data_IF_720258701811
#
_entry.id   IF_720258701811
#
_cell.length_a   1.000
_cell.length_b   1.000
_cell.length_c   1.000
_cell.angle_alpha   90.00
_cell.angle_beta   90.00
_cell.angle_gamma   90.00
#
_symmetry.space_group_name_H-M   'P 1'
#
loop_
_entity.id
_entity.type
_entity.pdbx_description
1 polymer ?
#
# COMPACT_ATOMS: atom_id res chain seq x y z
N UNK A 1 10.45 -3.54 -23.41
CA UNK A 1 9.66 -2.69 -22.20
C UNK A 1 10.79 -1.61 -21.71
N UNK A 2 10.29 -0.35 -21.61
CA UNK A 2 10.85 0.72 -21.11
C UNK A 2 11.84 0.45 -19.88
N UNK A 3 13.05 1.35 -19.96
CA UNK A 3 13.86 1.08 -18.82
C UNK A 3 13.04 1.31 -17.63
N UNK A 4 13.12 0.81 -16.64
CA UNK A 4 12.21 1.09 -15.22
C UNK A 4 12.42 2.50 -14.85
N UNK A 5 13.47 2.60 -14.76
CA UNK A 5 14.19 4.30 -14.23
C UNK A 5 13.34 5.25 -15.05
N UNK A 6 12.80 5.39 -16.33
CA UNK A 6 12.17 6.53 -17.39
C UNK A 6 10.70 6.45 -16.51
N UNK A 7 10.02 4.91 -16.05
CA UNK A 7 8.29 5.34 -15.36
C UNK A 7 8.83 6.29 -13.84
N UNK A 8 9.97 6.67 -13.51
CA UNK A 8 10.23 7.53 -12.46
C UNK A 8 10.69 8.79 -12.48
N UNK A 9 11.63 9.22 -13.57
CA UNK A 9 12.19 9.77 -13.97
C UNK A 9 12.18 10.41 -15.37
N UNK A 10 11.19 11.22 -15.44
CA UNK A 10 11.12 12.28 -16.96
C UNK A 10 12.58 12.83 -17.05
N UNK A 11 12.49 13.03 -18.48
CA UNK A 11 13.22 14.19 -19.02
C UNK A 11 13.65 15.45 -18.08
N UNK A 12 12.16 15.90 -17.38
CA UNK A 12 12.37 17.17 -16.68
C UNK A 12 12.31 16.98 -15.02
N UNK A 13 12.54 15.36 -14.89
CA UNK A 13 13.47 14.63 -13.10
C UNK A 13 14.65 15.04 -13.02
N UNK A 14 15.02 14.23 -14.64
CA UNK A 14 16.57 14.09 -14.81
C UNK A 14 17.37 15.50 -15.34
N UNK A 15 16.76 16.58 -15.84
CA UNK A 15 17.19 17.45 -15.54
C UNK A 15 17.36 18.66 -14.39
N UNK A 16 16.23 18.08 -13.23
CA UNK A 16 16.38 19.07 -12.04
C UNK A 16 16.92 18.32 -11.40
N UNK A 17 17.59 16.91 -11.53
CA UNK A 17 18.55 15.69 -10.54
C UNK A 17 20.12 16.82 -10.80
N UNK A 18 20.42 16.65 -11.94
CA UNK A 18 21.53 17.54 -12.65
C UNK A 18 21.75 18.40 -11.98
N UNK A 19 20.40 19.43 -12.35
CA UNK A 19 20.73 20.56 -11.93
C UNK A 19 21.29 20.93 -10.15
N UNK A 20 20.31 20.26 -9.79
CA UNK A 20 20.95 20.20 -8.22
C UNK A 20 22.20 19.35 -7.83
N UNK A 21 22.50 18.24 -8.48
CA UNK A 21 23.74 17.97 -8.33
C UNK A 21 23.55 16.56 -7.75
N UNK A 22 22.53 15.28 -7.45
CA UNK A 22 22.27 14.46 -7.42
C UNK A 22 21.98 13.17 -8.17
N UNK A 23 22.26 13.67 -9.46
CA UNK A 23 21.73 12.71 -10.95
C UNK A 23 22.96 11.89 -10.64
N UNK A 24 23.72 11.54 -10.11
CA UNK A 24 24.75 10.65 -10.05
C UNK A 24 24.64 9.39 -9.06
N UNK A 25 23.94 9.92 -8.11
CA UNK A 25 22.88 8.71 -6.99
C UNK A 25 22.01 7.71 -7.46
N UNK A 26 21.46 8.03 -9.39
CA UNK A 26 20.26 7.40 -9.67
C UNK A 26 21.03 6.99 -10.86
N UNK A 27 22.41 7.17 -11.28
CA UNK A 27 23.00 6.69 -13.24
C UNK A 27 22.96 5.33 -12.45
N UNK A 28 22.59 4.36 -13.67
CA UNK A 28 22.93 2.69 -13.55
C UNK A 28 22.39 2.07 -11.90
N UNK A 29 21.58 2.68 -11.40
CA UNK A 29 20.91 2.29 -10.24
C UNK A 29 19.95 1.00 -10.99
N UNK A 30 20.14 -0.13 -10.40
CA UNK A 30 19.24 -1.65 -10.82
C UNK A 30 17.83 -1.03 -9.94
N UNK A 31 16.18 -1.23 -10.63
CA UNK A 31 14.83 -0.57 -9.70
C UNK A 31 14.30 -2.47 -9.87
N UNK A 32 13.58 -2.23 -8.49
CA UNK A 32 13.01 -3.74 -8.66
C UNK A 32 11.76 -3.26 -9.32
N UNK A 33 11.75 -4.72 -9.87
CA UNK A 33 10.10 -4.36 -10.97
C UNK A 33 9.19 -6.07 -10.90
N UNK A 34 9.85 -7.03 -9.77
CA UNK A 34 9.27 -8.19 -9.87
C UNK A 34 8.73 -8.10 -8.13
N UNK A 35 8.06 -9.41 -7.89
CA UNK A 35 7.55 -9.17 -6.33
C UNK A 35 8.28 -10.16 -5.81
N UNK A 36 8.86 -9.57 -5.14
CA UNK A 36 10.06 -10.34 -4.00
C UNK A 36 9.17 -11.50 -3.18
N UNK A 37 9.91 -11.64 -2.24
CA UNK A 37 9.18 -12.69 -0.88
C UNK A 37 9.02 -11.73 -0.07
N UNK A 38 10.03 -10.76 0.21
CA UNK A 38 9.90 -9.70 1.08
C UNK A 38 9.02 -8.66 0.55
N UNK A 39 8.34 -8.22 -0.33
CA UNK A 39 7.36 -7.41 -0.92
C UNK A 39 6.33 -8.10 -0.47
N UNK A 40 5.95 -9.64 -0.75
CA UNK A 40 4.52 -10.54 -0.82
C UNK A 40 4.41 -10.94 1.19
N UNK A 41 5.67 -10.89 1.80
CA UNK A 41 5.42 -10.31 3.97
C UNK A 41 5.01 -9.37 3.65
N UNK A 42 5.58 -8.16 3.04
CA UNK A 42 4.96 -6.73 3.21
C UNK A 42 3.56 -6.57 3.18
N UNK A 43 3.10 -7.03 1.94
CA UNK A 43 1.87 -6.58 1.15
C UNK A 43 0.95 -7.26 2.52
N UNK A 44 1.50 -8.93 3.08
CA UNK A 44 0.39 -9.69 3.67
C UNK A 44 -0.28 -8.51 4.64
N UNK A 45 0.39 -8.00 5.68
CA UNK A 45 0.20 -7.46 6.46
C UNK A 45 -0.46 -5.87 6.25
N UNK A 46 -0.48 -5.08 5.11
CA UNK A 46 -1.15 -4.34 4.26
C UNK A 46 -2.83 -3.96 4.28
N UNK A 47 -3.03 -3.15 5.21
CA UNK A 47 -4.68 -3.20 5.20
C UNK A 47 -5.58 -2.32 4.73
N UNK A 48 -4.43 -0.84 4.44
CA UNK A 48 -4.50 0.20 3.66
C UNK A 48 -3.25 0.68 2.76
N UNK A 49 -3.60 1.27 1.34
CA UNK A 49 -3.41 1.90 0.43
C UNK A 49 -3.80 3.13 -0.45
N UNK A 50 -3.26 3.82 -1.17
CA UNK A 50 -3.37 4.87 -1.15
C UNK A 50 -3.28 4.65 -3.25
N UNK A 51 -4.42 5.01 -3.59
CA UNK A 51 -4.42 4.38 -5.21
C UNK A 51 -4.62 5.50 -5.95
N UNK A 52 -3.61 5.95 -6.84
CA UNK A 52 -3.30 7.17 -7.30
C UNK A 52 -3.46 6.71 -9.23
N UNK A 53 -4.57 7.07 -9.86
CA UNK A 53 -4.88 7.66 -11.19
C UNK A 53 -4.56 8.94 -11.82
N UNK A 54 -4.52 9.38 -13.28
CA UNK A 54 -4.82 10.12 -13.76
C UNK A 54 -5.91 10.00 -15.46
N UNK A 55 -5.97 11.17 -15.91
CA UNK A 55 -7.24 10.96 -17.10
C UNK A 55 -6.11 11.30 -17.92
N UNK A 56 -6.57 11.09 -19.37
CA UNK A 56 -5.93 11.45 -20.42
C UNK A 56 -4.90 12.45 -20.29
N UNK A 57 -5.51 13.50 -19.94
CA UNK A 57 -5.26 14.99 -20.28
C UNK A 57 -4.13 15.33 -18.91
N UNK A 58 -3.83 14.40 -17.85
CA UNK A 58 -3.62 14.58 -16.60
C UNK A 58 -3.93 14.71 -15.32
N UNK A 59 -5.03 15.33 -15.02
CA UNK A 59 -5.69 15.32 -14.27
C UNK A 59 -5.92 14.43 -13.07
N UNK A 60 -4.68 14.56 -12.38
CA UNK A 60 -4.83 13.65 -11.15
C UNK A 60 -5.84 13.53 -10.40
N UNK A 61 -5.84 11.85 -9.72
CA UNK A 61 -6.71 11.62 -8.79
C UNK A 61 -6.27 10.87 -8.11
N UNK A 62 -6.42 10.56 -6.51
CA UNK A 62 -6.20 9.93 -5.49
C UNK A 62 -7.23 9.48 -4.86
N UNK A 63 -6.98 8.08 -3.91
CA UNK A 63 -8.23 7.82 -3.36
C UNK A 63 -7.57 6.84 -2.40
N UNK A 64 -8.10 6.77 -0.95
CA UNK A 64 -7.84 5.98 -0.18
C UNK A 64 -8.77 4.06 -0.61
N UNK A 65 -7.73 3.25 -0.14
CA UNK A 65 -8.51 1.88 -0.63
C UNK A 65 -7.95 1.14 1.02
N UNK A 66 -9.00 0.43 1.78
CA UNK A 66 -8.90 -0.11 2.73
C UNK A 66 -9.52 -1.95 2.63
N UNK A 67 -9.47 -2.52 3.69
CA UNK A 67 -9.31 -3.95 3.38
C UNK A 67 -8.99 -4.96 4.44
N UNK A 68 -9.31 -6.32 4.59
CA UNK A 68 -8.66 -6.99 5.43
C UNK A 68 -7.11 -6.88 5.47
N UNK A 69 -6.11 -6.99 6.27
CA UNK A 69 -5.04 -7.56 6.18
C UNK A 69 -4.60 -8.10 4.66
N UNK A 70 -3.64 -7.75 4.03
CA UNK A 70 -3.24 -8.81 2.59
C UNK A 70 -4.00 -8.48 1.28
N UNK A 71 -5.17 -7.42 1.22
CA UNK A 71 -6.23 -7.42 0.63
C UNK A 71 -5.64 -7.26 -0.86
N UNK A 72 -4.25 -6.18 -1.14
CA UNK A 72 -3.70 -6.28 -1.71
C UNK A 72 -3.00 -7.53 -2.15
N UNK A 73 -3.49 -8.26 -3.20
CA UNK A 73 -2.89 -9.96 -3.20
C UNK A 73 -1.77 -10.16 -4.93
N UNK A 74 -0.63 -10.83 -4.59
CA UNK A 74 0.16 -11.38 -5.54
C UNK A 74 -0.04 -12.00 -6.81
N UNK A 75 -0.78 -12.05 -7.62
CA UNK A 75 -1.54 -12.99 -8.57
C UNK A 75 -0.25 -13.23 -9.40
N UNK A 76 0.97 -12.91 -9.80
CA UNK A 76 2.18 -13.27 -10.35
C UNK A 76 3.22 -12.89 -9.70
N UNK A 77 4.50 -12.87 -10.73
CA UNK A 77 5.69 -12.42 -10.40
C UNK A 77 5.87 -10.63 -10.73
N UNK A 78 5.00 -9.83 -11.25
CA UNK A 78 4.64 -8.55 -11.77
C UNK A 78 3.27 -8.36 -11.37
N UNK A 79 2.43 -8.86 -11.13
CA UNK A 79 1.16 -8.55 -11.22
C UNK A 79 0.58 -8.63 -9.70
N UNK A 80 -0.15 -7.76 -9.09
CA UNK A 80 -0.99 -7.28 -8.21
C UNK A 80 -2.73 -7.26 -8.46
N UNK A 81 -3.61 -7.85 -7.75
CA UNK A 81 -4.89 -7.07 -7.84
C UNK A 81 -5.75 -7.14 -6.48
N UNK A 82 -6.90 -6.44 -6.57
CA UNK A 82 -7.37 -6.23 -5.42
C UNK A 82 -8.92 -6.07 -5.79
N UNK A 83 -9.91 -6.52 -4.61
CA UNK A 83 -11.35 -6.38 -4.63
C UNK A 83 -11.68 -4.81 -5.32
N UNK A 84 -12.83 -4.40 -5.82
CA UNK A 84 -12.96 -2.76 -6.33
C UNK A 84 -14.40 -2.99 -5.57
N UNK A 85 -14.54 -2.47 -4.54
CA UNK A 85 -15.91 -2.80 -3.50
C UNK A 85 -17.21 -1.54 -3.79
N UNK A 86 -18.55 -1.71 -3.26
CA UNK A 86 -19.55 -0.83 -3.97
C UNK A 86 -18.90 0.35 -3.13
N UNK A 87 -18.69 1.92 -3.62
CA UNK A 87 -18.14 2.95 -2.86
C UNK A 87 -19.35 4.24 -3.25
N UNK A 88 -18.79 5.34 -3.52
CA UNK A 88 -19.39 6.48 -3.59
C UNK A 88 -20.06 6.37 -4.72
N UNK A 89 -19.88 6.18 -5.73
CA UNK A 89 -19.93 5.67 -7.00
C UNK A 89 -19.64 6.83 -8.10
N UNK A 90 -18.70 7.88 -7.51
CA UNK A 90 -18.14 8.69 -8.68
C UNK A 90 -17.29 8.47 -9.50
N UNK A 91 -16.87 6.81 -9.35
CA UNK A 91 -16.50 6.04 -10.31
C UNK A 91 -14.98 7.01 -11.46
N UNK A 92 -14.15 7.77 -10.60
CA UNK A 92 -13.02 8.44 -11.29
C UNK A 92 -12.14 7.55 -11.63
N UNK A 93 -11.46 6.76 -10.77
CA UNK A 93 -10.43 6.07 -11.12
C UNK A 93 -10.78 4.70 -11.97
N UNK A 94 -12.01 4.56 -12.60
CA UNK A 94 -12.94 3.47 -13.21
C UNK A 94 -12.63 4.65 -14.48
N UNK A 95 -12.79 5.64 -14.55
CA UNK A 95 -13.30 6.34 -16.02
C UNK A 95 -11.58 6.36 -16.04
N UNK A 96 -10.16 7.04 -15.48
CA UNK A 96 -9.08 7.11 -15.51
C UNK A 96 -8.69 6.43 -16.43
N UNK A 97 -8.82 4.70 -15.71
CA UNK A 97 -8.38 3.83 -16.48
C UNK A 97 -8.86 3.15 -17.52
N UNK A 98 -9.94 3.88 -18.27
CA UNK A 98 -10.18 3.51 -19.48
C UNK A 98 -9.55 4.15 -20.40
N UNK A 99 -8.92 5.57 -19.99
CA UNK A 99 -8.83 6.06 -21.02
C UNK A 99 -7.31 6.50 -21.03
N UNK A 100 -6.41 5.92 -19.40
CA UNK A 100 -5.20 5.85 -19.10
C UNK A 100 -4.58 4.75 -17.93
N UNK A 101 -3.90 4.06 -18.54
CA UNK A 101 -3.88 2.96 -17.83
C UNK A 101 -2.87 3.15 -16.69
N UNK A 102 -1.86 4.41 -16.58
CA UNK A 102 -0.66 4.78 -15.91
C UNK A 102 -1.44 4.51 -14.44
N UNK A 103 -1.00 4.13 -13.15
CA UNK A 103 -1.38 4.32 -12.05
C UNK A 103 -0.41 4.05 -11.25
N UNK A 104 -0.47 4.72 -9.59
CA UNK A 104 0.74 4.45 -8.66
C UNK A 104 -0.06 3.83 -7.76
N UNK A 105 0.46 2.74 -6.84
CA UNK A 105 -0.11 2.58 -4.97
C UNK A 105 1.22 2.93 -4.31
N UNK A 106 0.59 3.60 -3.30
CA UNK A 106 1.25 4.23 -2.16
C UNK A 106 1.05 3.59 -1.02
N UNK A 107 1.83 2.77 -0.57
CA UNK A 107 1.61 2.30 0.72
C UNK A 107 2.79 2.63 2.14
N UNK A 108 2.04 3.29 3.29
CA UNK A 108 2.56 3.82 4.33
C UNK A 108 2.38 3.26 5.41
N UNK A 109 3.06 2.40 6.09
CA UNK A 109 3.15 1.37 7.03
C UNK A 109 3.22 1.89 7.86
N UNK A 110 2.60 2.80 9.52
CA UNK A 110 2.61 3.72 10.02
C UNK A 110 3.99 2.75 11.27
N UNK A 111 3.72 1.67 11.76
CA UNK A 111 4.04 0.91 13.11
C UNK A 111 5.27 0.65 12.87
N UNK A 112 5.85 0.06 11.29
CA UNK A 112 7.05 0.04 10.96
C UNK A 112 7.59 1.49 9.95
N UNK A 113 7.40 2.18 9.99
CA UNK A 113 7.54 3.52 9.20
C UNK A 113 7.95 3.42 7.64
N UNK A 114 7.48 2.31 7.35
CA UNK A 114 7.74 2.09 6.08
C UNK A 114 7.36 2.53 4.88
N UNK A 115 7.57 3.06 3.85
CA UNK A 115 7.26 3.50 3.01
C UNK A 115 7.21 2.83 1.61
N UNK A 116 6.39 2.35 0.89
CA UNK A 116 6.38 2.06 -0.21
C UNK A 116 5.75 2.44 -1.75
N UNK A 117 6.49 2.33 -2.60
CA UNK A 117 6.10 3.13 -3.76
C UNK A 117 5.96 2.08 -5.06
N UNK A 118 4.85 1.64 -5.71
CA UNK A 118 4.36 1.01 -7.08
C UNK A 118 4.10 1.97 -7.90
N UNK A 119 5.40 1.61 -9.28
CA UNK A 119 4.55 2.59 -10.24
C UNK A 119 4.42 1.60 -10.96
N UNK A 120 3.45 1.76 -12.13
CA UNK A 120 2.88 0.80 -13.35
C UNK A 120 1.64 1.11 -13.53
N UNK A 121 0.82 -0.01 -14.00
CA UNK A 121 -0.04 -0.46 -14.87
C UNK A 121 -1.30 -0.65 -14.33
N UNK A 122 -2.62 -0.25 -14.86
CA UNK A 122 -3.88 -0.77 -13.92
C UNK A 122 -4.68 -0.98 -15.09
N UNK A 123 -5.53 -1.94 -14.81
CA UNK A 123 -6.90 -2.30 -15.55
C UNK A 123 -7.65 -2.67 -14.92
N UNK A 124 -9.01 -2.44 -15.48
CA UNK A 124 -10.74 -3.14 -15.19
C UNK A 124 -10.90 -4.54 -15.21
N UNK A 125 -10.98 -5.64 -14.72
CA UNK A 125 -11.53 -6.47 -14.56
C UNK A 125 -12.63 -7.07 -14.19
N UNK A 126 -13.81 -6.98 -15.10
CA UNK A 126 -15.03 -7.01 -15.12
C UNK A 126 -15.37 -9.05 -15.40
N UNK A 127 -16.20 -9.84 -14.55
CA UNK A 127 -16.71 -10.78 -15.45
C UNK A 127 -16.16 -12.28 -14.59
N UNK A 128 -14.49 -11.92 -14.41
CA UNK A 128 -13.32 -13.09 -14.05
C UNK A 128 -13.67 -13.90 -12.62
N UNK A 129 -14.76 -14.75 -12.53
CA UNK A 129 -15.50 -15.30 -10.80
C UNK A 129 -14.31 -16.11 -10.42
N UNK A 130 -13.47 -16.64 -11.16
CA UNK A 130 -12.07 -17.12 -10.50
C UNK A 130 -10.48 -16.03 -9.47
N UNK A 131 -10.65 -15.35 -10.52
CA UNK A 131 -9.71 -13.74 -10.19
C UNK A 131 -10.76 -13.14 -8.61
N UNK A 132 -11.99 -13.12 -8.69
CA UNK A 132 -12.71 -12.50 -7.69
C UNK A 132 -12.43 -13.66 -6.17
N UNK A 133 -13.09 -14.49 -6.27
CA UNK A 133 -12.73 -15.74 -5.17
C UNK A 133 -11.40 -15.66 -4.62
N UNK A 134 -10.52 -15.44 -5.34
CA UNK A 134 -8.91 -15.66 -4.68
C UNK A 134 -8.97 -14.09 -4.18
N UNK A 135 -9.72 -12.93 -4.64
CA UNK A 135 -9.25 -11.84 -4.07
C UNK A 135 -10.20 -11.45 -2.68
N UNK A 136 -11.14 -11.42 -2.88
CA UNK A 136 -12.53 -11.12 -1.84
C UNK A 136 -12.08 -12.67 -0.49
N UNK A 137 -12.53 -11.73 0.96
CA UNK A 137 -12.68 -12.70 2.14
C UNK A 137 -13.83 -12.97 2.42
N UNK A 138 -14.73 -13.76 2.35
CA UNK A 138 -15.96 -14.73 2.44
C UNK A 138 -16.25 -13.37 3.85
N UNK A 139 -15.08 -13.07 4.97
CA UNK A 139 -15.94 -12.58 5.89
C UNK A 139 -15.62 -10.98 6.12
N UNK A 140 -15.02 -10.75 5.13
CA UNK A 140 -15.24 -9.41 5.09
C UNK A 140 -16.76 -8.44 4.40
N UNK A 141 -17.32 -7.74 4.85
CA UNK A 141 -18.61 -7.19 4.67
C UNK A 141 -18.61 -6.29 3.57
N UNK A 142 -17.51 -5.73 3.13
CA UNK A 142 -18.16 -5.37 1.84
C UNK A 142 -18.34 -5.79 0.43
N UNK A 143 -19.21 -5.52 -0.67
CA UNK A 143 -19.67 -5.67 -1.55
C UNK A 143 -18.87 -6.03 -2.83
N UNK A 144 -17.82 -6.57 -3.07
CA UNK A 144 -17.05 -6.72 -4.50
C UNK A 144 -17.94 -6.27 -5.69
N UNK A 145 -17.43 -5.73 -6.32
CA UNK A 145 -18.03 -5.21 -7.65
C UNK A 145 -17.06 -6.06 -9.08
N UNK A 146 -15.70 -5.44 -8.96
CA UNK A 146 -14.64 -6.13 -9.75
C UNK A 146 -13.46 -6.28 -9.39
N UNK A 147 -12.26 -6.31 -9.99
CA UNK A 147 -11.08 -6.10 -9.48
C UNK A 147 -10.36 -5.55 -10.35
N UNK A 148 -9.37 -4.85 -9.80
CA UNK A 148 -8.40 -3.99 -10.08
C UNK A 148 -6.90 -4.74 -10.12
N UNK A 149 -6.44 -5.28 -11.79
CA UNK A 149 -5.21 -5.45 -11.73
C UNK A 149 -3.96 -4.76 -12.03
N UNK A 150 -3.00 -4.38 -11.39
CA UNK A 150 -1.89 -3.91 -11.16
C UNK A 150 -0.63 -3.99 -11.67
N UNK A 151 -0.01 -4.47 -12.93
CA UNK A 151 0.99 -4.75 -13.21
C UNK A 151 2.08 -3.34 -12.99
N UNK A 152 3.51 -4.27 -12.44
CA UNK A 152 4.11 -3.42 -11.32
C UNK A 152 5.53 -3.29 -12.75
N UNK A 153 5.74 -1.65 -13.17
CA UNK A 153 6.19 -1.40 -13.73
C UNK A 153 8.00 -1.27 -12.91
N UNK A 154 8.20 -0.65 -11.78
CA UNK A 154 9.11 -0.40 -10.82
C UNK A 154 8.38 -0.32 -9.38
N UNK A 155 9.34 -0.82 -8.44
CA UNK A 155 8.72 0.10 -6.86
C UNK A 155 10.26 0.62 -5.89
N UNK A 156 9.93 0.81 -5.07
CA UNK A 156 10.85 1.74 -4.02
C UNK A 156 10.31 1.55 -2.75
N UNK A 157 10.75 1.28 -1.71
CA UNK A 157 11.00 1.60 -0.65
C UNK A 157 11.86 2.46 0.16
N UNK A 158 11.15 3.54 0.37
CA UNK A 158 12.13 4.97 1.13
C UNK A 158 11.88 5.33 2.63
N UNK A 159 13.18 5.71 3.15
CA UNK A 159 13.93 6.14 4.39
C UNK A 159 12.46 6.47 5.41
N UNK A 160 12.68 6.28 6.68
CA UNK A 160 11.80 6.26 7.71
C UNK A 160 11.48 7.81 8.04
N UNK A 161 12.50 8.49 7.68
CA UNK A 161 12.45 9.90 8.13
C UNK A 161 11.23 10.71 8.13
N UNK A 162 10.37 11.56 9.68
CA UNK A 162 9.60 12.36 9.70
C UNK A 162 7.92 11.63 9.43
N UNK A 163 8.23 9.95 9.37
CA UNK A 163 6.79 9.39 9.52
C UNK A 163 6.83 8.70 11.84
N UNK A 164 5.64 9.63 11.83
CA UNK A 164 5.23 9.46 13.01
C UNK A 164 4.86 7.98 13.15
N UNK A 165 5.13 7.34 14.26
CA UNK A 165 4.53 5.89 14.44
C UNK A 165 3.10 6.09 14.84
N UNK A 166 2.38 5.05 14.39
CA UNK A 166 1.09 4.97 14.52
C UNK A 166 0.52 3.62 14.58
N UNK A 167 0.05 3.13 15.59
CA UNK A 167 -0.49 1.68 16.27
C UNK A 167 -2.24 1.72 15.67
N UNK A 168 -2.58 0.22 15.12
CA UNK A 168 -4.03 -0.19 15.47
C UNK A 168 -4.16 -0.01 16.71
N UNK A 169 -5.48 -0.07 17.31
CA UNK A 169 -5.71 -0.88 18.50
C UNK A 169 -5.22 -2.47 18.62
N UNK A 170 -5.44 -3.33 17.60
CA UNK A 170 -5.25 -4.46 17.70
C UNK A 170 -3.15 -4.30 17.65
N UNK A 171 -2.72 -3.25 17.42
CA UNK A 171 -0.72 -3.89 17.92
C UNK A 171 -1.07 -3.24 18.89
N UNK A 172 -1.28 -2.40 19.63
CA UNK A 172 -1.38 -1.68 21.14
C UNK A 172 -1.95 -2.83 22.29
N UNK A 173 -3.10 -3.37 21.87
CA UNK A 173 -3.85 -4.25 22.70
C UNK A 173 -2.76 -4.87 23.63
N UNK A 174 -1.90 -6.01 22.79
CA UNK A 174 -1.19 -6.89 23.96
C UNK A 174 -0.43 -5.66 24.76
N UNK A 175 0.01 -4.86 24.95
CA UNK A 175 1.25 -3.99 25.44
C UNK A 175 0.09 -3.43 26.93
N UNK A 176 -1.45 -2.83 26.04
CA UNK A 176 -1.86 -2.13 27.24
C UNK A 176 -2.69 -3.43 27.93
N UNK A 177 -2.68 -4.36 27.67
CA UNK A 177 -3.55 -5.93 28.31
C UNK A 177 -2.20 -6.41 29.51
N UNK A 178 -1.23 -6.22 29.49
CA UNK A 178 -0.05 -6.41 30.16
C UNK A 178 -0.16 -5.29 31.22
N UNK A 179 0.09 -4.26 30.67
CA UNK A 179 0.18 -3.17 31.61
C UNK A 179 -1.06 -2.82 32.77
N UNK A 180 -2.40 -3.27 32.23
CA UNK A 180 -3.13 -3.15 32.66
C UNK A 180 -3.02 -4.65 34.00
N UNK A 181 -2.33 -6.08 33.65
CA UNK A 181 -2.58 -6.59 34.25
C UNK A 181 -1.44 -6.45 35.60
N UNK A 182 -0.35 -5.86 35.14
CA UNK A 182 0.16 -5.44 35.96
C UNK A 182 0.04 -4.11 37.36
N UNK A 183 -0.63 -3.55 36.62
CA UNK A 183 -1.20 -2.22 37.24
C UNK A 183 -2.19 -3.17 38.43
N UNK A 184 -3.17 -3.89 38.29
CA UNK A 184 -3.79 -4.73 39.12
C UNK A 184 -3.12 -5.06 40.15
N UNK A 185 -2.15 -6.46 39.87
CA UNK A 185 -1.11 -7.20 40.52
C UNK A 185 -0.39 -5.40 41.74
N UNK A 186 -0.21 -4.98 41.38
CA UNK A 186 0.65 -3.63 42.05
C UNK A 186 -0.26 -3.28 43.03
N UNK A 187 -1.62 -2.64 42.74
CA UNK A 187 -2.91 -2.55 43.35
C UNK A 187 -2.96 -3.49 44.62
N UNK A 188 -3.24 -4.81 44.28
CA UNK A 188 -3.49 -5.87 45.01
C UNK A 188 -2.03 -5.66 46.67
N UNK A 189 -0.74 -5.53 45.92
CA UNK A 189 -0.05 -5.74 47.18
C UNK A 189 -0.01 -4.32 47.73
N UNK A 190 -0.09 -3.18 47.12
CA UNK A 190 -0.50 -1.76 47.88
C UNK A 190 -1.04 -2.01 49.06
N UNK A 191 -2.62 -2.52 48.36
CA UNK A 191 -3.56 -2.90 49.63
C UNK A 191 -3.42 -4.08 50.79
N UNK A 192 -2.44 -5.04 50.37
CA UNK A 192 -2.09 -5.55 51.50
C UNK A 192 -1.07 -5.10 52.35
N UNK A 193 0.05 -4.03 51.57
CA UNK A 193 0.83 -3.51 52.33
C UNK A 193 0.41 -2.04 53.39
N UNK A 194 -0.52 -1.83 52.78
CA UNK A 194 -1.35 -0.39 53.84
C UNK A 194 -2.51 -1.56 54.76
N UNK A 195 -2.62 -2.34 54.41
CA UNK A 195 -3.67 -3.27 55.64
C UNK A 195 -2.95 -3.83 56.78
N UNK A 196 -1.54 -3.89 57.21
CA UNK A 196 -0.79 -3.52 57.98
C UNK A 196 -0.62 -2.48 58.76
#
# INVERSE_FOLDING_TARGET
MSDPEDVMFSAAVKAEQTRLGSRTQFEGRTWNTEITDDLRRFLGVIDTFFFATASADGRPYIQHRGGPPGFLKPIGTHTLAFADFAGNQQYISLGHLRENDRAHIFVLHFATQQRLKLWGRARIVEGDLELMERLVDPTYRARPQRAIAFTIEAWDINCRQHIVPRYSEAEIAPAVDNLARRIKELEEEVARLKGR
#
